data_IF_671345455048
#
_entry.id   IF_671345455048
#
_cell.length_a   1.000
_cell.length_b   1.000
_cell.length_c   1.000
_cell.angle_alpha   90.00
_cell.angle_beta   90.00
_cell.angle_gamma   90.00
#
_symmetry.space_group_name_H-M   'P 1'
#
loop_
_entity.id
_entity.type
_entity.pdbx_description
1 polymer ?
#
# COMPACT_ATOMS: atom_id res chain seq x y z
N UNK A 1 9.84 5.48 -4.29
CA UNK A 1 8.76 6.15 -5.05
C UNK A 1 7.75 6.46 -3.87
N UNK A 2 7.10 8.29 -3.70
CA UNK A 2 6.65 8.81 -2.35
C UNK A 2 5.44 9.35 -3.10
N UNK A 3 4.64 8.19 -2.68
CA UNK A 3 2.96 8.51 -2.19
C UNK A 3 2.08 9.67 -1.21
N UNK A 4 1.67 10.92 -1.45
CA UNK A 4 0.99 11.71 -0.58
C UNK A 4 -0.62 10.84 -0.34
N UNK A 5 -0.76 10.64 0.57
CA UNK A 5 -2.61 9.83 0.90
C UNK A 5 -3.85 11.34 1.07
N UNK A 6 -4.87 10.68 0.92
CA UNK A 6 -6.01 11.90 1.55
C UNK A 6 -5.99 11.94 3.11
N UNK A 7 -5.95 10.67 3.86
CA UNK A 7 -5.68 11.03 5.24
C UNK A 7 -4.35 11.43 5.32
N UNK A 8 -3.74 12.11 4.88
CA UNK A 8 -2.82 12.25 5.82
C UNK A 8 -1.18 12.01 5.50
N UNK A 9 -1.27 10.36 5.17
CA UNK A 9 -0.14 9.37 5.53
C UNK A 9 1.06 9.35 4.15
N UNK A 10 2.00 9.65 4.36
CA UNK A 10 2.60 9.54 3.37
C UNK A 10 2.96 7.75 2.89
N UNK A 11 3.25 7.05 2.33
CA UNK A 11 3.58 5.91 1.67
C UNK A 11 4.92 5.80 0.49
N UNK A 12 5.77 5.23 1.02
CA UNK A 12 7.30 5.29 0.21
C UNK A 12 7.12 3.61 -0.27
N UNK A 13 6.94 3.21 -1.66
CA UNK A 13 6.91 2.23 -2.42
C UNK A 13 8.81 1.84 -3.27
N UNK A 14 9.21 1.12 -2.39
CA UNK A 14 10.59 0.34 -2.93
C UNK A 14 9.73 -0.76 -4.00
N UNK A 15 10.28 -0.91 -4.78
CA UNK A 15 9.60 -1.73 -6.15
C UNK A 15 11.26 -3.13 -6.50
N UNK A 16 10.52 -4.08 -6.28
CA UNK A 16 11.30 -5.19 -6.76
C UNK A 16 10.68 -6.27 -7.86
N UNK A 17 11.30 -7.56 -7.56
CA UNK A 17 11.02 -8.30 -8.99
C UNK A 17 9.45 -9.09 -8.28
N UNK A 18 8.36 -8.38 -9.24
CA UNK A 18 6.91 -9.63 -8.34
C UNK A 18 6.58 -8.79 -6.76
N UNK A 19 7.30 -7.96 -6.57
CA UNK A 19 6.89 -7.33 -5.05
C UNK A 19 7.42 -5.79 -4.54
N UNK A 20 6.50 -5.23 -3.67
CA UNK A 20 7.01 -4.09 -3.49
C UNK A 20 7.13 -3.97 -1.64
N UNK A 21 7.82 -3.48 -1.44
CA UNK A 21 8.10 -2.87 0.05
C UNK A 21 7.39 -1.80 0.21
N UNK A 22 6.59 -1.67 1.20
CA UNK A 22 5.77 -0.37 1.10
C UNK A 22 5.85 -0.05 2.76
N UNK A 23 6.43 1.63 2.84
CA UNK A 23 6.81 2.41 4.38
C UNK A 23 5.79 2.84 4.34
N UNK A 24 4.31 3.43 5.37
CA UNK A 24 3.76 4.08 5.49
C UNK A 24 4.38 4.94 7.23
N UNK A 25 4.57 6.39 7.00
CA UNK A 25 5.19 7.12 7.69
C UNK A 25 4.37 6.99 9.41
N UNK A 26 3.32 7.23 9.34
CA UNK A 26 2.17 7.10 10.73
C UNK A 26 2.21 5.86 11.10
N UNK A 27 2.49 4.67 10.42
CA UNK A 27 2.45 3.64 11.14
C UNK A 27 3.84 3.26 11.95
N UNK A 28 4.86 4.32 11.37
CA UNK A 28 6.40 3.70 11.60
C UNK A 28 6.88 2.40 11.19
N UNK A 29 6.01 2.30 10.03
CA UNK A 29 6.14 0.31 9.62
C UNK A 29 6.39 0.15 7.98
N UNK A 30 6.76 -0.82 7.93
CA UNK A 30 7.32 -1.36 6.38
C UNK A 30 6.48 -2.85 6.53
N UNK A 31 5.80 -2.96 5.03
CA UNK A 31 5.12 -4.22 5.12
C UNK A 31 5.99 -4.58 2.83
N UNK A 32 6.20 -6.20 3.35
CA UNK A 32 6.41 -6.43 1.50
C UNK A 32 5.08 -7.08 1.24
N UNK A 33 4.23 -6.47 0.19
CA UNK A 33 3.71 -6.84 -0.53
C UNK A 33 3.59 -7.16 -2.06
N UNK A 34 2.87 -8.60 -2.37
CA UNK A 34 3.66 -9.48 -3.70
C UNK A 34 2.77 -8.96 -4.44
N UNK A 35 2.92 -9.30 -5.93
CA UNK A 35 2.21 -8.69 -6.88
C UNK A 35 1.31 -9.85 -7.26
N UNK A 36 -0.13 -9.42 -7.17
CA UNK A 36 -1.62 -10.14 -7.41
C UNK A 36 -2.02 -9.62 -8.50
N UNK A 37 -2.80 -10.76 -8.91
CA UNK A 37 -4.09 -10.88 -10.30
C UNK A 37 -4.58 -9.47 -10.04
N UNK A 38 -4.78 -8.65 -10.91
CA UNK A 38 -5.83 -7.30 -11.27
C UNK A 38 -6.65 -6.89 -12.52
N UNK A 39 -7.68 -7.14 -12.41
CA UNK A 39 -8.44 -6.73 -13.65
C UNK A 39 -7.54 -5.23 -14.54
N UNK A 40 -7.59 -4.47 -13.56
CA UNK A 40 -6.47 -3.12 -14.69
C UNK A 40 -5.65 -2.79 -13.72
N UNK A 41 -4.79 -1.86 -13.76
CA UNK A 41 -3.38 -1.31 -13.27
C UNK A 41 -2.43 -2.67 -12.30
N UNK A 42 -2.02 -2.06 -11.36
CA UNK A 42 -1.00 -3.69 -11.04
C UNK A 42 -1.35 -3.53 -9.26
N UNK A 43 -1.44 -4.38 -9.29
CA UNK A 43 -2.12 -4.60 -7.17
C UNK A 43 -0.87 -5.49 -6.91
N UNK A 44 -0.70 -4.87 -5.62
CA UNK A 44 0.49 -5.62 -4.72
C UNK A 44 -0.71 -6.08 -3.61
N UNK A 45 -0.45 -7.39 -2.55
CA UNK A 45 -1.05 -7.89 -1.70
C UNK A 45 -0.34 -8.23 -0.32
N UNK A 46 -0.47 -8.86 0.72
CA UNK A 46 -0.57 -9.18 1.68
C UNK A 46 -1.23 -9.57 2.94
N UNK A 47 -1.40 -10.88 2.90
CA UNK A 47 -2.32 -11.65 4.03
C UNK A 47 -1.53 -10.91 5.63
N UNK A 48 -0.85 -11.38 5.54
CA UNK A 48 0.06 -10.13 6.79
C UNK A 48 1.05 -9.15 6.54
N UNK A 49 0.57 -7.56 6.86
CA UNK A 49 1.39 -6.84 6.69
C UNK A 49 1.98 -6.13 8.21
N UNK A 50 1.42 -4.60 8.02
CA UNK A 50 1.67 -3.53 9.40
C UNK A 50 1.67 -3.95 10.55
N UNK A 51 0.25 -5.19 10.69
CA UNK A 51 -0.08 -5.54 12.05
C UNK A 51 -0.37 -6.93 12.48
N UNK A 52 0.62 -7.66 11.18
CA UNK A 52 -0.03 -9.08 11.08
C UNK A 52 -1.03 -9.06 9.91
N UNK A 53 -2.00 -8.16 9.83
CA UNK A 53 -2.89 -8.04 9.10
C UNK A 53 -3.10 -7.70 7.53
N UNK A 54 -4.07 -7.97 6.64
CA UNK A 54 -4.36 -7.83 5.19
C UNK A 54 -3.88 -6.35 5.03
N UNK A 55 -2.70 -6.12 3.98
CA UNK A 55 -2.96 -4.64 2.95
C UNK A 55 -3.01 -4.97 1.62
N UNK A 56 -2.97 -4.31 0.99
CA UNK A 56 -3.39 -3.58 -1.02
C UNK A 56 -2.81 -2.34 -0.72
N UNK A 57 -1.99 -2.80 -2.25
CA UNK A 57 -1.50 -1.27 -2.42
C UNK A 57 -2.21 -1.27 -3.94
N UNK A 58 -2.54 -0.71 -4.25
CA UNK A 58 -2.87 -0.66 -5.91
C UNK A 58 -2.66 0.63 -6.83
N UNK A 59 -1.77 0.60 -7.69
CA UNK A 59 -1.11 1.21 -8.52
C UNK A 59 -1.74 1.89 -9.80
N UNK A 60 -2.73 2.83 -10.31
CA UNK A 60 -3.18 3.06 -11.58
C UNK A 60 -1.84 4.24 -12.18
N UNK A 61 -1.94 3.65 -13.30
CA UNK A 61 -1.00 4.58 -14.43
C UNK A 61 0.49 5.44 -14.11
N UNK A 62 0.87 4.48 -12.86
CA UNK A 62 2.05 5.19 -12.14
C UNK A 62 1.96 6.40 -11.32
N UNK A 63 0.48 6.95 -11.28
CA UNK A 63 0.62 8.53 -10.58
C UNK A 63 -0.62 8.45 -9.50
N UNK A 64 -1.03 7.21 -9.24
CA UNK A 64 -2.26 7.19 -8.87
C UNK A 64 -2.00 5.77 -7.87
N UNK A 65 -2.81 5.78 -6.41
CA UNK A 65 -3.09 4.45 -5.84
C UNK A 65 -3.83 4.76 -4.96
N UNK A 66 -4.58 3.34 -4.55
CA UNK A 66 -5.26 2.93 -3.66
C UNK A 66 -4.68 1.98 -2.91
N UNK A 67 -5.05 2.70 -1.56
CA UNK A 67 -4.44 2.07 -0.35
C UNK A 67 -5.33 1.83 0.16
N UNK A 68 -5.32 0.20 0.76
CA UNK A 68 -5.84 -1.00 1.68
C UNK A 68 -5.44 -1.41 2.70
N UNK A 69 -5.57 -1.04 3.96
CA UNK A 69 -5.05 -2.38 4.94
C UNK A 69 -6.11 -2.02 6.67
N UNK A 70 -5.45 -3.42 7.16
CA UNK A 70 -6.28 -3.42 8.47
C UNK A 70 -5.36 -2.83 9.85
N UNK A 71 -6.22 -1.77 10.50
CA UNK A 71 -5.66 -1.58 11.32
C UNK A 71 -5.30 -2.31 12.43
N UNK A 72 -4.11 -2.38 13.50
CA UNK A 72 -4.23 -2.85 14.87
C UNK A 72 -5.31 -3.52 15.57
N UNK A 73 -6.60 -2.77 15.58
CA UNK A 73 -7.82 -2.93 15.97
C UNK A 73 -8.92 -4.07 15.32
N UNK A 74 -8.09 -4.07 14.21
CA UNK A 74 -9.23 -4.95 12.72
C UNK A 74 -9.90 -4.22 12.03
N UNK A 75 -10.09 -2.76 12.61
CA UNK A 75 -10.43 -1.47 11.62
C UNK A 75 -10.10 -1.88 10.23
N UNK A 76 -10.62 -1.86 9.01
CA UNK A 76 -10.31 -1.06 7.48
C UNK A 76 -9.92 0.14 6.89
N UNK A 77 -9.00 0.29 6.81
CA UNK A 77 -8.86 1.81 6.52
C UNK A 77 -8.44 1.68 4.96
N UNK A 78 -8.66 2.63 4.03
CA UNK A 78 -9.11 2.55 2.75
C UNK A 78 -8.83 4.59 2.59
N UNK A 79 -7.48 4.73 1.43
CA UNK A 79 -7.44 6.14 1.02
C UNK A 79 -7.08 6.10 -0.41
N UNK A 80 -7.05 7.00 -1.15
CA UNK A 80 -6.34 7.54 -2.63
C UNK A 80 -5.08 7.91 -2.03
N UNK A 81 -3.61 7.76 -3.13
CA UNK A 81 -2.55 8.11 -2.63
C UNK A 81 -2.07 8.93 -4.02
N UNK A 82 -1.48 10.14 -4.07
CA UNK A 82 -1.10 10.69 -5.36
C UNK A 82 0.44 10.75 -5.30
N UNK A 83 1.17 10.18 -6.48
CA UNK A 83 2.39 10.39 -6.48
C UNK A 83 3.37 11.77 -6.54
N UNK A 84 4.27 12.17 -5.47
CA UNK A 84 5.03 13.25 -4.75
C UNK A 84 6.26 13.21 -6.30
#
# INVERSE_FOLDING_TARGET
>A
KRFECDNGMTATVKYGSGAINLAVDTMGKSAVLNQAMSASGVRYASNSAFYGNPAEWHEKAGREAYFEFSGSDGSVVNTNCMAK
#
